data_IF_735575934676
#
_entry.id   IF_735575934676
#
_cell.length_a   1.000
_cell.length_b   1.000
_cell.length_c   1.000
_cell.angle_alpha   90.00
_cell.angle_beta   90.00
_cell.angle_gamma   90.00
#
_symmetry.space_group_name_H-M   'P 1'
#
loop_
_entity.id
_entity.type
_entity.pdbx_description
1 polymer ?
#
# COMPACT_ATOMS: atom_id res chain seq x y z
N UNK A 1 -12.88 -11.02 22.09
CA UNK A 1 -11.66 -11.34 22.13
C UNK A 1 -11.52 -12.28 20.96
N UNK A 2 -10.62 -11.58 19.79
CA UNK A 2 -10.67 -12.22 18.76
C UNK A 2 -9.70 -13.28 18.59
N UNK A 3 -9.68 -14.55 17.89
CA UNK A 3 -8.96 -15.78 18.08
C UNK A 3 -7.69 -15.00 17.57
N UNK A 4 -6.78 -15.56 18.52
CA UNK A 4 -5.32 -15.14 18.07
C UNK A 4 -4.44 -16.13 17.44
N UNK A 5 -3.97 -15.62 16.66
CA UNK A 5 -3.11 -16.26 15.31
C UNK A 5 -1.89 -16.24 15.79
N UNK A 6 -1.19 -17.24 15.44
CA UNK A 6 0.04 -17.72 14.92
C UNK A 6 1.00 -17.06 14.28
N UNK A 7 2.48 -16.65 14.44
CA UNK A 7 2.79 -15.66 13.80
C UNK A 7 3.52 -16.29 12.59
N UNK A 8 3.82 -17.86 12.84
CA UNK A 8 4.40 -19.01 11.59
C UNK A 8 3.31 -18.93 10.59
N UNK A 9 1.48 -18.73 10.97
CA UNK A 9 0.81 -19.08 9.82
C UNK A 9 0.03 -17.39 9.33
N UNK A 10 -0.31 -16.34 10.59
CA UNK A 10 -0.51 -15.27 10.09
C UNK A 10 0.64 -13.83 10.53
N UNK A 11 0.45 -13.18 9.99
CA UNK A 11 1.22 -11.83 10.23
C UNK A 11 0.47 -10.69 10.94
N UNK A 12 -1.02 -11.07 11.25
CA UNK A 12 -1.54 -10.46 12.04
C UNK A 12 -1.77 -10.94 13.29
N UNK A 13 -2.31 -10.59 14.67
CA UNK A 13 -1.94 -10.86 15.55
C UNK A 13 -3.35 -11.67 16.25
N UNK A 14 -4.45 -11.32 15.50
CA UNK A 14 -5.62 -11.59 15.64
C UNK A 14 -6.64 -11.96 14.01
N UNK A 15 -7.63 -12.58 14.14
CA UNK A 15 -8.79 -13.02 13.39
C UNK A 15 -9.12 -11.61 12.52
N UNK A 16 -9.19 -10.85 13.44
CA UNK A 16 -9.89 -9.53 13.97
C UNK A 16 -9.34 -8.46 12.86
N UNK A 17 -8.26 -8.37 13.17
CA UNK A 17 -6.98 -7.25 11.96
C UNK A 17 -6.69 -7.89 10.72
N UNK A 18 -6.98 -9.04 10.60
CA UNK A 18 -6.58 -9.79 9.03
C UNK A 18 -7.65 -9.87 8.58
N UNK A 19 -9.11 -9.59 9.14
CA UNK A 19 -10.76 -9.69 8.53
C UNK A 19 -10.29 -8.22 8.22
N UNK A 20 -10.13 -7.36 9.29
CA UNK A 20 -10.33 -6.09 8.69
C UNK A 20 -9.27 -5.67 7.26
N UNK A 21 -7.99 -6.33 7.44
CA UNK A 21 -7.08 -5.95 6.57
C UNK A 21 -7.68 -6.46 5.17
N UNK A 22 -8.39 -7.77 5.06
CA UNK A 22 -8.87 -8.54 4.20
C UNK A 22 -9.69 -7.44 3.29
N UNK A 23 -10.37 -6.99 4.00
CA UNK A 23 -11.86 -6.03 3.94
C UNK A 23 -11.61 -4.84 3.08
N UNK A 24 -10.47 -4.06 3.36
CA UNK A 24 -9.69 -2.69 3.28
C UNK A 24 -8.62 -3.27 1.51
N UNK A 25 -8.20 -4.31 1.78
CA UNK A 25 -7.73 -5.01 0.78
C UNK A 25 -8.22 -4.97 -0.94
N UNK A 26 -9.01 -6.00 -0.42
CA UNK A 26 -10.40 -6.00 -1.52
C UNK A 26 -11.05 -4.84 -2.11
N UNK A 27 -11.74 -3.97 -1.12
CA UNK A 27 -12.22 -2.50 -1.08
C UNK A 27 -11.04 -1.94 -2.65
N UNK A 28 -9.41 -1.69 -1.77
CA UNK A 28 -8.35 -0.56 -2.73
C UNK A 28 -8.34 -1.57 -4.10
N UNK A 29 -8.15 -2.50 -3.85
CA UNK A 29 -8.03 -3.40 -5.21
C UNK A 29 -9.30 -2.94 -6.33
N UNK A 30 -10.35 -3.27 -5.87
CA UNK A 30 -11.96 -3.01 -6.50
C UNK A 30 -11.83 -1.97 -7.15
N UNK A 31 -11.02 -0.99 -6.54
CA UNK A 31 -11.04 1.05 -6.73
C UNK A 31 -9.83 1.12 -7.32
N UNK A 32 -9.02 -0.07 -7.63
CA UNK A 32 -7.90 -0.01 -8.47
C UNK A 32 -8.16 -0.29 -10.27
N UNK A 33 -9.24 -1.32 -9.61
CA UNK A 33 -9.45 -1.81 -11.08
C UNK A 33 -10.60 -1.27 -11.80
N UNK A 34 -11.75 -0.64 -11.26
CA UNK A 34 -12.25 0.13 -11.10
C UNK A 34 -11.45 1.76 -12.29
N UNK A 35 -10.01 1.90 -11.98
CA UNK A 35 -9.61 2.58 -12.56
C UNK A 35 -9.40 2.72 -14.30
N UNK A 36 -10.00 3.23 -14.92
CA UNK A 36 -9.54 3.23 -16.61
C UNK A 36 -8.20 3.66 -16.97
N UNK A 37 -7.42 4.14 -16.23
CA UNK A 37 -5.77 4.86 -16.49
C UNK A 37 -5.24 3.63 -17.15
N UNK A 38 -4.33 4.10 -18.51
CA UNK A 38 -3.54 2.71 -18.77
C UNK A 38 -2.53 2.82 -17.78
N UNK A 39 -2.11 1.57 -17.72
CA UNK A 39 -0.46 1.02 -17.00
C UNK A 39 0.28 1.93 -17.76
N UNK A 40 1.50 2.30 -17.11
CA UNK A 40 2.62 3.06 -16.95
C UNK A 40 3.55 1.72 -17.53
N UNK A 41 4.75 1.86 -18.04
CA UNK A 41 5.97 1.25 -17.64
C UNK A 41 6.85 1.29 -16.49
N UNK A 42 7.52 -0.15 -16.46
CA UNK A 42 8.19 0.54 -14.90
C UNK A 42 9.51 1.86 -14.67
N UNK A 43 9.75 1.97 -15.57
CA UNK A 43 11.40 2.89 -16.01
C UNK A 43 10.18 4.42 -15.60
N UNK A 44 8.96 4.93 -15.83
CA UNK A 44 7.95 5.76 -15.69
C UNK A 44 7.61 5.89 -14.09
N UNK A 45 7.56 4.55 -13.67
CA UNK A 45 7.18 4.51 -12.19
C UNK A 45 8.47 5.30 -11.64
N UNK A 46 9.64 4.56 -11.85
CA UNK A 46 11.24 5.10 -11.36
C UNK A 46 11.31 6.31 -11.41
N UNK A 47 10.67 6.77 -12.88
CA UNK A 47 10.88 8.33 -13.26
C UNK A 47 9.94 9.27 -11.89
N UNK A 48 9.20 8.60 -11.93
CA UNK A 48 7.80 9.51 -11.21
C UNK A 48 8.44 9.78 -9.46
N UNK A 49 8.99 8.20 -9.15
CA UNK A 49 9.57 8.17 -8.15
C UNK A 49 10.82 9.09 -7.46
N UNK A 50 11.65 9.05 -8.70
CA UNK A 50 12.65 9.68 -8.42
C UNK A 50 12.28 11.29 -8.38
N UNK A 51 11.40 11.67 -8.54
CA UNK A 51 10.96 13.21 -8.59
C UNK A 51 10.35 13.65 -7.23
N UNK A 52 9.20 12.39 -6.62
CA UNK A 52 8.55 12.48 -5.16
C UNK A 52 9.74 13.03 -4.39
N UNK A 53 10.55 11.86 -4.41
CA UNK A 53 11.62 11.72 -3.70
C UNK A 53 12.66 13.31 -3.73
N UNK A 54 12.93 13.52 -5.03
CA UNK A 54 13.76 14.94 -4.70
C UNK A 54 12.83 16.13 -4.24
N UNK A 55 11.77 15.94 -4.63
CA UNK A 55 10.91 17.15 -4.11
C UNK A 55 11.22 16.89 -2.41
N UNK A 56 10.73 16.04 -1.66
CA UNK A 56 10.67 15.51 -0.21
C UNK A 56 11.73 16.44 0.37
N UNK A 57 13.17 15.61 -0.08
CA UNK A 57 14.27 16.47 0.10
C UNK A 57 14.60 17.25 0.25
N UNK A 58 14.15 18.35 -0.98
CA UNK A 58 14.34 19.63 -0.63
C UNK A 58 13.13 20.53 0.20
N UNK A 59 12.48 20.10 0.20
CA UNK A 59 11.50 20.31 1.36
C UNK A 59 12.17 19.90 2.72
N UNK A 60 12.89 18.99 2.87
CA UNK A 60 13.28 19.01 4.44
C UNK A 60 14.80 19.69 4.48
N UNK A 61 15.18 20.03 3.32
CA UNK A 61 16.97 20.54 3.68
C UNK A 61 16.05 22.48 3.83
N UNK A 62 15.13 22.98 3.60
CA UNK A 62 14.22 24.01 3.48
C UNK A 62 14.14 24.28 4.86
N UNK A 63 13.55 23.07 5.85
CA UNK A 63 12.86 22.87 6.99
C UNK A 63 14.31 23.49 8.30
#
# INVERSE_FOLDING_TARGET
>A
MSEALSPIVSEFETVEQETEYTAWLQAKVAASLADGKPTIPHDEVMSEMEAIIAVAEQHRRSA
#
